data_IF_652412266870
#
_entry.id   IF_652412266870
#
_cell.length_a   1.000
_cell.length_b   1.000
_cell.length_c   1.000
_cell.angle_alpha   90.00
_cell.angle_beta   90.00
_cell.angle_gamma   90.00
#
_symmetry.space_group_name_H-M   'P 1'
#
loop_
_entity.id
_entity.type
_entity.pdbx_description
1 polymer ?
#
# COMPACT_ATOMS: atom_id res chain seq x y z
N UNK A 1 6.81 20.24 -15.63
CA UNK A 1 6.39 18.62 -16.35
C UNK A 1 4.82 19.11 -16.63
N UNK A 2 4.79 19.04 -17.28
CA UNK A 2 3.73 19.61 -18.98
C UNK A 2 2.43 18.71 -18.12
N UNK A 3 1.09 19.26 -18.12
CA UNK A 3 -0.35 18.64 -17.68
C UNK A 3 -0.42 17.20 -18.20
N UNK A 4 -0.36 16.80 -19.38
CA UNK A 4 -0.60 16.03 -20.03
C UNK A 4 0.48 15.01 -19.86
N UNK A 5 1.66 15.55 -19.37
CA UNK A 5 2.43 13.74 -19.01
C UNK A 5 1.85 13.70 -17.32
N UNK A 6 1.31 14.59 -16.79
CA UNK A 6 1.12 14.13 -15.39
C UNK A 6 0.21 13.04 -15.81
N UNK A 7 -1.03 13.51 -16.30
CA UNK A 7 -1.96 12.87 -16.53
C UNK A 7 -1.69 11.66 -17.07
N UNK A 8 -0.93 11.25 -18.06
CA UNK A 8 -0.71 9.53 -18.00
C UNK A 8 0.35 9.04 -17.39
N UNK A 9 1.38 9.87 -17.12
CA UNK A 9 2.19 9.29 -15.47
C UNK A 9 0.87 8.35 -14.46
N UNK A 10 0.17 9.19 -14.03
CA UNK A 10 -0.90 8.92 -12.90
C UNK A 10 -1.94 7.94 -13.31
N UNK A 11 -2.47 8.23 -14.56
CA UNK A 11 -3.02 7.06 -14.90
C UNK A 11 -2.77 5.40 -15.31
N UNK A 12 -0.98 6.05 -15.65
CA UNK A 12 -0.50 4.89 -16.15
C UNK A 12 0.09 3.79 -14.54
N UNK A 13 0.53 4.57 -13.80
CA UNK A 13 1.12 4.60 -12.36
C UNK A 13 0.75 4.30 -10.93
N UNK A 14 -0.61 5.06 -11.08
CA UNK A 14 -1.53 5.54 -10.01
C UNK A 14 -0.78 6.57 -8.99
N UNK A 15 0.27 6.96 -9.51
CA UNK A 15 0.68 7.78 -8.44
C UNK A 15 1.58 8.60 -9.67
N UNK A 16 2.99 9.66 -9.32
CA UNK A 16 3.51 10.29 -9.99
C UNK A 16 4.90 9.99 -9.08
N UNK A 17 5.54 9.42 -10.29
CA UNK A 17 6.79 8.99 -9.72
C UNK A 17 7.47 10.19 -9.52
N UNK A 18 8.63 10.32 -9.07
CA UNK A 18 9.61 11.89 -8.48
C UNK A 18 10.53 11.82 -9.52
N UNK A 19 10.84 13.35 -9.73
CA UNK A 19 11.72 13.27 -11.00
C UNK A 19 12.99 13.01 -10.79
N UNK A 20 13.60 13.10 -9.14
CA UNK A 20 14.47 12.04 -8.71
C UNK A 20 14.33 11.59 -7.47
N UNK A 21 15.47 10.90 -7.49
CA UNK A 21 15.49 9.78 -6.35
C UNK A 21 14.55 10.66 -5.24
N UNK A 22 13.82 9.78 -4.30
CA UNK A 22 13.60 10.39 -3.02
C UNK A 22 14.91 9.97 -2.04
N UNK A 23 15.10 11.53 -0.92
CA UNK A 23 16.16 11.25 0.25
C UNK A 23 16.35 9.67 0.76
N UNK A 24 17.18 9.26 1.33
CA UNK A 24 17.11 7.85 1.41
C UNK A 24 17.32 6.64 0.65
N UNK A 25 17.31 7.03 -0.53
CA UNK A 25 17.36 6.11 -1.79
C UNK A 25 18.74 5.83 -1.74
N UNK A 26 19.62 6.81 -1.75
CA UNK A 26 21.06 6.76 -1.73
C UNK A 26 21.71 5.41 -1.08
N UNK A 27 21.34 5.14 0.26
CA UNK A 27 21.57 4.10 0.59
C UNK A 27 21.49 2.91 0.45
N UNK A 28 20.80 2.65 -0.89
CA UNK A 28 20.93 1.49 -1.90
C UNK A 28 22.37 1.46 -2.80
N UNK A 29 22.39 2.82 -3.19
CA UNK A 29 23.93 2.73 -4.10
C UNK A 29 24.86 2.65 -3.12
N UNK A 30 25.15 2.80 -2.01
CA UNK A 30 26.50 2.28 -1.24
C UNK A 30 26.90 1.16 -1.02
N UNK A 31 28.33 1.08 -1.43
CA UNK A 31 28.62 -0.63 -0.98
C UNK A 31 28.41 -0.43 1.00
N UNK A 32 27.99 -2.01 0.99
CA UNK A 32 27.67 -1.93 1.69
C UNK A 32 29.02 -2.59 2.81
N UNK A 33 30.09 -2.07 3.84
CA UNK A 33 30.92 -2.77 4.51
C UNK A 33 30.28 -3.75 5.52
N UNK A 34 30.81 -4.76 5.15
CA UNK A 34 30.59 -5.80 6.57
C UNK A 34 29.73 -7.20 5.95
N UNK A 35 30.34 -7.99 6.63
CA UNK A 35 29.72 -10.08 6.32
C UNK A 35 29.07 -9.64 7.13
N UNK A 36 27.45 -9.40 6.25
CA UNK A 36 26.36 -9.90 7.06
C UNK A 36 25.93 -11.24 6.79
N UNK A 37 25.40 -12.30 7.82
CA UNK A 37 25.08 -13.19 7.92
C UNK A 37 23.69 -12.82 7.50
N UNK A 38 22.93 -13.65 6.46
CA UNK A 38 21.74 -14.02 6.49
C UNK A 38 20.78 -15.44 6.66
N UNK A 39 20.66 -15.16 8.46
CA UNK A 39 20.43 -16.14 9.12
C UNK A 39 19.04 -15.06 9.79
N UNK A 40 17.97 -15.94 10.47
CA UNK A 40 16.83 -15.83 11.37
C UNK A 40 17.42 -14.96 12.70
N UNK A 41 18.26 -15.52 13.13
CA UNK A 41 18.64 -14.59 14.66
C UNK A 41 19.77 -13.39 14.20
N UNK A 42 20.71 -13.34 13.21
CA UNK A 42 21.09 -11.95 12.80
C UNK A 42 20.14 -10.91 11.88
N UNK A 43 19.21 -11.00 11.37
CA UNK A 43 18.01 -10.65 10.87
C UNK A 43 17.25 -10.01 12.52
N UNK A 44 16.74 -10.80 12.89
CA UNK A 44 16.20 -10.59 14.42
C UNK A 44 17.06 -9.24 15.27
N UNK A 45 18.43 -9.78 15.35
CA UNK A 45 18.90 -8.86 16.10
C UNK A 45 19.56 -7.45 15.46
N UNK A 46 19.33 -7.41 14.31
CA UNK A 46 19.15 -6.53 13.35
C UNK A 46 17.52 -5.75 13.63
N UNK A 47 16.73 -6.17 13.41
CA UNK A 47 15.77 -5.44 13.44
C UNK A 47 15.38 -4.86 14.81
N UNK A 48 15.76 -5.69 16.40
CA UNK A 48 16.03 -5.76 17.73
C UNK A 48 16.52 -3.43 17.83
N UNK A 49 18.10 -3.74 17.07
CA UNK A 49 18.47 -2.26 16.81
C UNK A 49 17.94 -1.51 15.96
N UNK A 50 17.95 -1.61 14.83
CA UNK A 50 16.69 -0.66 13.84
C UNK A 50 15.65 0.08 14.65
N UNK A 51 14.76 -0.89 15.51
CA UNK A 51 13.13 -0.80 16.33
C UNK A 51 13.99 0.55 17.34
N UNK A 52 14.92 0.31 18.53
CA UNK A 52 15.37 0.89 19.37
C UNK A 52 15.62 2.38 18.93
N UNK A 53 16.77 1.96 17.92
CA UNK A 53 17.29 3.10 16.92
C UNK A 53 15.90 4.26 16.72
N UNK A 54 14.93 3.91 16.21
CA UNK A 54 13.96 4.33 15.75
C UNK A 54 13.30 4.83 16.82
N UNK A 55 13.28 4.41 18.19
CA UNK A 55 12.68 5.35 18.92
C UNK A 55 13.41 5.70 19.94
N UNK A 56 14.49 5.91 19.71
CA UNK A 56 15.39 7.35 20.43
C UNK A 56 15.51 8.34 19.58
N UNK A 57 15.09 8.41 18.32
CA UNK A 57 14.98 9.55 17.02
C UNK A 57 14.07 10.55 17.70
N UNK A 58 12.72 9.78 18.50
CA UNK A 58 11.37 10.51 18.84
C UNK A 58 10.91 11.16 20.35
N UNK A 59 12.06 10.60 21.13
CA UNK A 59 12.22 10.93 22.72
C UNK A 59 10.91 10.18 23.15
N UNK A 60 10.09 10.61 24.47
CA UNK A 60 9.18 10.15 24.58
C UNK A 60 7.94 10.18 24.23
N UNK A 61 7.08 9.52 24.41
CA UNK A 61 5.90 9.25 23.71
C UNK A 61 4.74 8.53 24.61
N UNK A 62 3.36 9.29 24.47
CA UNK A 62 2.38 8.86 25.42
C UNK A 62 2.03 7.63 25.39
N UNK A 63 1.90 6.94 23.84
CA UNK A 63 1.09 5.65 23.65
C UNK A 63 1.94 5.79 22.00
N UNK A 64 2.07 4.09 21.77
CA UNK A 64 2.53 3.79 20.53
C UNK A 64 0.89 3.07 19.82
N UNK A 65 0.66 3.72 18.52
CA UNK A 65 -0.83 3.38 17.86
C UNK A 65 -0.07 2.40 16.41
N UNK A 66 -0.58 1.52 15.78
CA UNK A 66 -0.13 0.78 15.53
C UNK A 66 -1.45 0.34 14.56
N UNK A 67 -0.98 0.50 13.29
CA UNK A 67 -1.87 -0.06 12.20
C UNK A 67 -1.97 -1.48 12.23
N UNK A 68 -3.07 -2.53 12.70
CA UNK A 68 -3.06 -3.22 12.65
C UNK A 68 -3.63 -4.59 11.50
N UNK A 69 -2.62 -5.23 10.57
CA UNK A 69 -3.26 -5.85 9.41
C UNK A 69 -3.25 -7.40 9.59
N UNK A 70 -4.33 -8.42 8.94
CA UNK A 70 -3.76 -9.75 8.58
C UNK A 70 -2.19 -9.74 8.16
N UNK A 71 -1.20 -8.57 7.95
CA UNK A 71 0.48 -8.97 7.63
C UNK A 71 1.05 -9.70 8.73
N UNK A 72 2.31 -9.49 8.04
CA UNK A 72 3.46 -9.95 8.86
C UNK A 72 4.32 -8.27 9.57
N UNK A 73 4.22 -7.20 8.57
CA UNK A 73 4.89 -6.44 9.21
C UNK A 73 4.42 -5.47 10.78
N UNK A 74 3.37 -5.18 10.44
CA UNK A 74 2.35 -4.72 11.35
C UNK A 74 2.31 -5.80 12.83
N UNK A 75 2.40 -6.86 12.80
CA UNK A 75 2.35 -7.85 13.73
C UNK A 75 3.90 -8.09 14.01
N UNK A 76 5.02 -7.71 13.74
CA UNK A 76 6.20 -7.90 14.02
C UNK A 76 6.14 -6.30 14.71
N UNK A 77 5.98 -5.38 14.35
CA UNK A 77 5.91 -4.06 15.25
C UNK A 77 5.24 -4.28 16.70
N UNK A 78 3.95 -5.26 16.16
CA UNK A 78 2.77 -5.43 17.90
C UNK A 78 4.05 -6.17 18.92
N UNK A 79 4.86 -7.44 18.14
CA UNK A 79 5.84 -8.08 18.68
C UNK A 79 7.26 -7.42 19.83
N UNK A 80 7.26 -6.64 18.54
CA UNK A 80 8.35 -5.48 19.22
C UNK A 80 7.72 -4.72 20.29
N UNK A 81 6.95 -3.88 20.24
CA UNK A 81 6.24 -2.95 21.25
C UNK A 81 6.28 -3.47 22.70
N UNK A 82 5.52 -5.09 22.54
CA UNK A 82 4.81 -5.73 23.39
C UNK A 82 6.40 -6.02 24.21
N UNK A 83 7.51 -6.12 23.97
CA UNK A 83 8.62 -6.50 24.52
C UNK A 83 9.35 -5.20 25.37
N UNK A 84 8.98 -4.11 24.74
CA UNK A 84 9.46 -2.49 25.55
C UNK A 84 8.51 -1.75 26.08
N UNK A 85 7.58 -1.70 25.88
CA UNK A 85 6.33 -1.24 26.59
C UNK A 85 4.89 -2.23 27.04
N UNK A 86 4.20 -1.56 28.01
CA UNK A 86 3.60 -2.37 29.25
C UNK A 86 2.00 -2.20 27.68
N UNK A 87 1.44 -3.37 27.62
CA UNK A 87 0.39 -3.25 26.66
C UNK A 87 -0.67 -2.57 26.40
N UNK A 88 -1.16 -1.87 27.86
CA UNK A 88 -1.94 -0.47 28.41
C UNK A 88 -1.17 0.30 27.45
N UNK A 89 -0.06 0.34 27.06
CA UNK A 89 0.30 1.50 26.34
C UNK A 89 0.03 1.42 25.06
N UNK A 90 -0.45 0.57 24.32
CA UNK A 90 -0.35 0.25 22.71
C UNK A 90 -1.75 0.02 22.77
N UNK A 91 -2.06 0.64 21.60
CA UNK A 91 -3.40 0.95 20.81
C UNK A 91 -3.37 0.25 19.10
N UNK A 92 -3.77 -0.49 18.75
CA UNK A 92 -3.84 -1.20 17.77
C UNK A 92 -5.71 -0.54 16.74
N UNK A 93 -5.18 -0.63 15.83
CA UNK A 93 -6.67 -0.43 14.71
C UNK A 93 -6.51 -0.95 13.51
N UNK A 94 -7.32 -1.36 12.77
CA UNK A 94 -7.21 -1.75 11.89
C UNK A 94 -8.95 -1.06 11.20
N UNK A 95 -8.36 -1.14 9.60
CA UNK A 95 -9.45 -0.74 8.81
C UNK A 95 -9.71 -1.86 7.75
N UNK A 96 -11.02 -1.30 7.22
CA UNK A 96 -11.40 -2.54 6.53
C UNK A 96 -13.12 -3.08 6.40
N UNK A 97 -13.98 -3.74 5.61
CA UNK A 97 -14.82 -4.37 6.03
C UNK A 97 -15.13 -6.30 6.98
N UNK A 98 -15.86 -5.81 8.31
CA UNK A 98 -16.19 -7.15 8.82
C UNK A 98 -16.27 -8.19 7.95
N UNK A 99 -15.57 -9.30 8.45
CA UNK A 99 -15.70 -10.42 7.69
C UNK A 99 -14.38 -10.58 6.30
N UNK A 100 -13.74 -9.74 6.28
CA UNK A 100 -12.58 -9.70 5.30
C UNK A 100 -11.16 -9.83 6.34
N UNK A 101 -10.02 -10.49 5.47
CA UNK A 101 -9.07 -10.79 6.36
C UNK A 101 -8.40 -10.05 7.47
N UNK A 102 -8.04 -8.54 6.34
CA UNK A 102 -7.26 -7.34 7.58
C UNK A 102 -8.11 -7.32 8.92
N UNK A 103 -9.47 -7.00 8.54
CA UNK A 103 -10.15 -6.69 9.48
C UNK A 103 -10.27 -7.73 10.32
N UNK A 104 -10.57 -9.00 10.32
CA UNK A 104 -10.87 -10.12 11.35
C UNK A 104 -10.01 -10.37 11.91
N UNK A 105 -8.52 -10.77 11.20
CA UNK A 105 -7.66 -10.80 11.55
C UNK A 105 -6.86 -10.11 12.32
N UNK A 106 -6.76 -8.86 12.07
CA UNK A 106 -6.24 -7.76 13.27
C UNK A 106 -6.63 -7.63 14.44
N UNK A 107 -8.17 -8.26 14.46
CA UNK A 107 -8.93 -8.02 15.53
C UNK A 107 -8.60 -9.23 16.64
N UNK A 108 -8.33 -10.43 15.57
CA UNK A 108 -7.93 -11.41 16.33
C UNK A 108 -6.40 -11.67 17.17
N UNK A 109 -5.37 -11.00 16.88
CA UNK A 109 -4.21 -11.13 17.06
C UNK A 109 -4.13 -10.07 18.26
N UNK A 110 -5.20 -9.00 18.38
CA UNK A 110 -4.97 -7.97 19.02
C UNK A 110 -5.32 -8.34 20.55
N UNK A 111 -6.65 -8.84 20.44
CA UNK A 111 -6.88 -10.08 21.41
C UNK A 111 -6.28 -11.08 21.75
N UNK A 112 -5.75 -11.52 21.32
CA UNK A 112 -4.89 -12.61 21.62
C UNK A 112 -3.54 -12.25 22.70
N UNK A 113 -3.27 -10.82 21.78
CA UNK A 113 -1.97 -10.30 22.68
C UNK A 113 -2.61 -9.44 23.75
N UNK A 114 -3.87 -9.00 23.91
CA UNK A 114 -3.90 -8.89 25.31
C UNK A 114 -4.03 -6.58 25.00
N UNK A 115 -4.01 -6.59 24.19
CA UNK A 115 -3.97 -4.98 23.66
C UNK A 115 -5.22 -4.55 22.99
N UNK A 116 -5.33 -3.24 23.46
CA UNK A 116 -6.45 -2.53 22.93
C UNK A 116 -6.72 -2.28 21.35
N UNK A 117 -8.00 -2.72 20.86
CA UNK A 117 -7.77 -2.81 19.41
C UNK A 117 -9.17 -1.98 19.06
N UNK A 118 -9.30 -1.16 18.09
CA UNK A 118 -10.45 -0.31 17.41
C UNK A 118 -10.99 -0.93 15.58
N UNK A 119 -11.73 -0.95 15.38
CA UNK A 119 -12.02 -2.05 14.16
C UNK A 119 -12.77 -0.19 13.33
N UNK A 120 -12.01 -0.31 12.35
CA UNK A 120 -12.59 1.13 11.62
C UNK A 120 -13.23 0.10 10.53
N UNK A 121 -14.87 0.51 10.69
CA UNK A 121 -15.57 -0.49 9.65
C UNK A 121 -16.25 0.75 8.49
N UNK A 122 -15.76 0.42 7.65
CA UNK A 122 -15.31 1.32 6.09
C UNK A 122 -16.88 1.10 5.41
N UNK A 123 -17.64 0.44 5.79
CA UNK A 123 -19.33 0.39 5.40
C UNK A 123 -19.61 1.60 5.98
N UNK A 124 -19.18 2.14 7.23
CA UNK A 124 -19.98 3.36 7.76
C UNK A 124 -19.07 4.66 7.90
N UNK A 125 -18.05 4.30 6.76
CA UNK A 125 -17.31 5.72 6.43
C UNK A 125 -18.17 6.32 4.92
N UNK A 126 -18.62 7.17 5.39
CA UNK A 126 -19.22 7.83 4.44
C UNK A 126 -17.76 8.77 3.13
N UNK A 127 -17.92 8.43 2.00
CA UNK A 127 -16.68 9.05 1.32
C UNK A 127 -17.22 10.50 0.31
N UNK A 128 -16.77 11.75 1.14
CA UNK A 128 -17.21 13.03 0.39
C UNK A 128 -16.16 13.17 -0.33
N UNK A 129 -16.15 14.41 -1.52
CA UNK A 129 -15.07 14.93 -2.11
C UNK A 129 -14.67 15.54 -1.36
N UNK A 130 -15.40 16.64 -0.58
CA UNK A 130 -14.23 17.64 -0.03
C UNK A 130 -13.71 17.14 1.01
N UNK A 131 -13.80 15.93 1.43
CA UNK A 131 -13.38 14.94 2.69
C UNK A 131 -11.77 14.17 2.00
N UNK A 132 -12.08 13.87 0.70
CA UNK A 132 -11.06 13.19 -0.07
C UNK A 132 -10.13 14.60 -0.67
N UNK A 133 -10.74 15.87 -0.99
CA UNK A 133 -9.75 16.81 -1.17
C UNK A 133 -8.67 16.93 -0.38
N UNK A 134 -9.32 16.97 1.14
CA UNK A 134 -8.38 17.37 1.91
C UNK A 134 -6.82 15.84 1.93
N UNK A 135 -7.79 14.93 2.06
CA UNK A 135 -6.61 13.98 1.77
C UNK A 135 -5.29 14.21 1.07
N UNK A 136 -6.20 14.34 -0.85
CA UNK A 136 -4.82 14.62 -1.72
C UNK A 136 -4.42 15.95 -0.97
N UNK A 137 -4.44 17.03 -0.75
CA UNK A 137 -3.55 18.21 -0.73
C UNK A 137 -2.80 17.36 0.53
N UNK A 138 -2.32 16.39 1.51
CA UNK A 138 -1.19 16.20 2.11
C UNK A 138 -0.77 14.70 1.30
N UNK A 139 -1.54 13.93 0.60
CA UNK A 139 -0.96 12.73 -0.20
C UNK A 139 -0.42 13.16 -1.86
N UNK A 140 -0.47 13.93 -2.49
CA UNK A 140 -0.25 14.62 -3.75
C UNK A 140 -0.68 13.49 -4.64
N UNK A 141 -0.98 13.20 -5.58
CA UNK A 141 -0.83 12.37 -6.99
C UNK A 141 -0.24 10.77 -6.70
N UNK A 142 -0.97 10.58 -5.32
CA UNK A 142 -1.20 9.56 -4.51
C UNK A 142 -2.46 8.75 -4.94
N UNK A 143 -2.66 6.98 -4.90
CA UNK A 143 -4.00 6.76 -4.99
C UNK A 143 -4.84 6.77 -3.79
N UNK A 144 -5.83 7.67 -3.73
CA UNK A 144 -6.18 8.04 -2.94
C UNK A 144 -7.30 7.67 -2.04
N UNK A 145 -7.75 6.42 -2.37
CA UNK A 145 -8.38 5.33 -0.95
C UNK A 145 -7.39 4.99 0.04
N UNK A 146 -6.58 4.37 -0.53
CA UNK A 146 -5.12 3.98 0.24
C UNK A 146 -4.76 4.93 1.10
N UNK A 147 -4.57 6.62 0.73
CA UNK A 147 -4.00 7.75 1.70
C UNK A 147 -5.41 8.22 2.40
N UNK A 148 -6.49 8.31 1.73
CA UNK A 148 -7.66 8.41 2.82
C UNK A 148 -8.01 7.76 4.11
N UNK A 149 -8.08 6.37 3.79
CA UNK A 149 -8.35 5.45 4.89
C UNK A 149 -6.94 5.18 6.03
N UNK A 150 -5.63 5.35 5.30
CA UNK A 150 -4.77 5.72 6.36
C UNK A 150 -4.38 7.00 7.12
N UNK A 151 -5.21 7.94 6.51
CA UNK A 151 -5.09 9.23 6.78
C UNK A 151 -5.99 9.34 8.33
N UNK A 152 -7.50 8.28 7.60
CA UNK A 152 -8.71 8.42 8.43
C UNK A 152 -8.73 7.88 10.03
N UNK A 153 -7.55 6.84 9.74
CA UNK A 153 -7.30 5.31 10.65
C UNK A 153 -6.20 6.59 11.74
N UNK A 154 -4.93 7.31 11.23
CA UNK A 154 -4.45 7.44 12.15
C UNK A 154 -5.21 9.06 12.93
N UNK A 155 -6.02 9.78 12.32
CA UNK A 155 -6.59 11.09 12.72
C UNK A 155 -7.56 10.68 14.14
N UNK A 156 -8.45 9.32 13.70
CA UNK A 156 -8.87 8.63 14.68
C UNK A 156 -8.22 8.26 15.93
N UNK A 157 -7.30 7.47 15.68
CA UNK A 157 -6.80 6.99 16.98
C UNK A 157 -5.35 7.19 17.81
N UNK A 158 -4.85 8.65 17.56
CA UNK A 158 -3.15 9.15 17.58
C UNK A 158 -4.01 10.49 18.26
N UNK A 159 -3.44 10.60 18.80
CA UNK A 159 -3.39 12.18 19.20
C UNK A 159 -2.26 12.94 19.68
N UNK A 160 -2.01 13.74 20.14
CA UNK A 160 -1.45 14.49 20.33
C UNK A 160 -0.11 14.25 21.64
N UNK A 161 0.87 13.64 21.26
CA UNK A 161 2.06 12.99 21.89
C UNK A 161 2.13 11.57 21.45
N UNK A 162 1.06 10.72 20.51
CA UNK A 162 1.47 9.57 20.60
C UNK A 162 2.05 9.46 19.61
N UNK A 163 2.76 7.99 19.21
CA UNK A 163 3.17 7.54 18.37
C UNK A 163 2.88 6.61 17.20
N UNK A 164 2.68 6.41 16.09
CA UNK A 164 2.39 5.79 15.26
C UNK A 164 3.47 5.19 14.44
N UNK A 165 3.29 3.98 14.89
CA UNK A 165 4.42 2.70 14.87
C UNK A 165 3.82 1.93 13.39
N UNK A 166 4.76 2.51 12.17
CA UNK A 166 3.63 2.04 10.85
C UNK A 166 4.80 0.88 10.20
N UNK A 167 4.16 0.18 9.25
CA UNK A 167 4.73 -1.18 8.78
C UNK A 167 5.60 -0.96 7.43
N UNK A 168 5.33 0.33 6.92
CA UNK A 168 5.79 0.88 5.94
C UNK A 168 7.32 0.03 5.29
N UNK A 169 7.37 -0.03 4.02
CA UNK A 169 9.06 -0.67 3.81
C UNK A 169 8.88 -2.27 4.22
N UNK A 170 8.55 -2.66 5.12
CA UNK A 170 8.10 -4.13 5.46
C UNK A 170 8.58 -4.91 4.17
N UNK A 171 7.12 -5.53 3.90
CA UNK A 171 6.66 -5.91 2.76
C UNK A 171 7.61 -5.39 1.21
N UNK A 172 7.85 -4.11 0.35
CA UNK A 172 8.86 -4.46 -0.55
C UNK A 172 10.38 -4.49 -0.08
N UNK A 173 10.85 -4.26 0.95
CA UNK A 173 12.07 -4.35 1.06
C UNK A 173 12.44 -6.06 1.09
N UNK A 174 11.62 -6.95 1.92
CA UNK A 174 12.02 -8.04 2.01
C UNK A 174 11.59 -9.17 1.13
N UNK A 175 11.06 -8.74 0.09
CA UNK A 175 10.45 -9.49 -1.46
C UNK A 175 9.53 -10.08 -1.32
N UNK A 176 8.95 -9.42 -0.86
CA UNK A 176 7.00 -9.85 -1.46
C UNK A 176 7.14 -9.37 -2.76
N UNK A 177 7.84 -8.54 -3.52
CA UNK A 177 7.40 -8.50 -4.73
C UNK A 177 8.82 -8.81 -5.79
N UNK A 178 9.52 -9.44 -5.16
CA UNK A 178 10.56 -10.11 -5.69
C UNK A 178 9.77 -10.92 -7.32
N UNK A 179 10.72 -10.94 -8.32
CA UNK A 179 10.45 -11.66 -9.32
C UNK A 179 12.01 -12.69 -9.54
N UNK A 180 11.12 -13.99 -9.50
CA UNK A 180 12.48 -15.08 -9.73
C UNK A 180 13.02 -15.14 -10.76
N UNK A 181 13.21 -14.94 -11.62
CA UNK A 181 14.05 -14.87 -12.60
C UNK A 181 14.29 -13.41 -12.88
N UNK A 182 15.65 -13.42 -13.55
CA UNK A 182 16.30 -12.57 -13.70
C UNK A 182 16.43 -12.35 -15.35
N UNK A 183 15.05 -11.29 -15.33
CA UNK A 183 14.57 -10.77 -16.87
C UNK A 183 16.07 -10.03 -17.42
N UNK A 184 16.08 -9.87 -18.51
CA UNK A 184 17.19 -9.21 -19.36
C UNK A 184 16.58 -7.67 -18.93
N UNK A 185 16.91 -6.83 -18.78
CA UNK A 185 16.35 -5.22 -18.62
C UNK A 185 15.32 -5.30 -19.47
N UNK A 186 15.46 -5.21 -20.76
CA UNK A 186 13.90 -5.11 -21.65
C UNK A 186 12.87 -5.35 -21.24
N UNK A 187 12.81 -6.95 -20.84
CA UNK A 187 11.95 -7.89 -20.54
C UNK A 187 11.72 -7.40 -19.21
N UNK A 188 12.52 -7.10 -18.24
CA UNK A 188 11.65 -6.40 -17.13
C UNK A 188 10.76 -5.42 -17.17
N UNK A 189 11.90 -4.61 -17.72
CA UNK A 189 10.96 -3.05 -18.52
C UNK A 189 9.28 -3.30 -19.13
N UNK A 190 9.38 -4.58 -19.74
CA UNK A 190 8.04 -5.35 -20.60
C UNK A 190 7.34 -6.15 -19.69
N UNK A 191 7.97 -6.64 -18.83
CA UNK A 191 6.77 -7.14 -17.91
C UNK A 191 6.30 -6.06 -16.61
N UNK A 192 6.96 -5.13 -16.61
CA UNK A 192 6.52 -4.04 -15.85
C UNK A 192 5.43 -3.34 -16.07
N UNK A 193 5.66 -3.08 -17.59
CA UNK A 193 4.76 -2.36 -18.53
C UNK A 193 3.21 -3.24 -18.77
N UNK A 194 3.37 -4.59 -18.85
CA UNK A 194 2.62 -5.37 -18.66
C UNK A 194 1.75 -5.65 -17.93
N UNK A 195 1.87 -5.50 -16.51
CA UNK A 195 1.51 -5.58 -15.25
C UNK A 195 0.95 -4.53 -14.87
N UNK A 196 1.50 -3.23 -15.35
CA UNK A 196 0.93 -1.87 -15.14
C UNK A 196 -0.64 -1.67 -16.11
N UNK A 197 -0.13 -2.12 -17.45
CA UNK A 197 -1.30 -2.40 -18.32
C UNK A 197 -2.54 -2.90 -17.77
N UNK A 198 -2.44 -3.60 -16.87
CA UNK A 198 -3.70 -4.53 -16.10
C UNK A 198 -4.34 -3.79 -15.24
N UNK A 199 -3.67 -2.65 -14.64
CA UNK A 199 -4.63 -1.94 -14.19
C UNK A 199 -5.75 -1.41 -15.31
N UNK A 200 -6.54 -1.26 -14.97
CA UNK A 200 -7.83 -1.56 -16.31
C UNK A 200 -7.75 -0.15 -16.75
N UNK A 201 -7.47 1.26 -15.96
CA UNK A 201 -7.13 2.49 -16.41
C UNK A 201 -6.29 2.67 -17.70
N UNK A 202 -6.15 1.65 -18.61
CA UNK A 202 -5.62 1.94 -19.88
C UNK A 202 -6.43 1.22 -20.83
N UNK A 203 -7.57 0.50 -20.49
CA UNK A 203 -8.38 0.25 -21.18
C UNK A 203 -9.61 1.01 -21.94
N UNK A 204 -9.42 2.24 -20.37
CA UNK A 204 -10.93 3.06 -21.03
C UNK A 204 -10.53 4.34 -22.07
N UNK A 205 -9.96 4.00 -23.15
CA UNK A 205 -9.82 4.70 -24.03
C UNK A 205 -10.91 4.89 -24.97
N UNK A 206 -11.45 5.82 -25.57
CA UNK A 206 -12.27 5.85 -27.02
C UNK A 206 -11.82 5.05 -27.88
N UNK A 207 -12.18 4.14 -28.60
CA UNK A 207 -11.48 3.52 -29.85
C UNK A 207 -11.04 4.63 -30.56
N UNK A 208 -9.82 3.96 -31.38
CA UNK A 208 -8.72 4.75 -31.86
C UNK A 208 -7.92 5.48 -31.35
N UNK A 209 -7.96 6.02 -30.05
CA UNK A 209 -7.17 6.94 -29.32
C UNK A 209 -5.93 6.46 -28.19
N UNK A 210 -4.73 6.45 -28.35
CA UNK A 210 -3.93 5.36 -27.72
C UNK A 210 -2.98 6.83 -26.87
N UNK A 211 -3.17 6.97 -25.74
CA UNK A 211 -2.89 7.91 -24.52
C UNK A 211 -1.07 7.67 -24.53
N UNK A 212 -0.90 6.30 -24.92
CA UNK A 212 0.54 6.09 -24.56
C UNK A 212 1.17 5.73 -25.56
N UNK A 213 1.61 7.28 -26.25
CA UNK A 213 2.55 6.76 -27.51
C UNK A 213 4.23 6.78 -26.81
N UNK A 214 3.82 7.28 -25.71
CA UNK A 214 5.79 6.97 -24.89
C UNK A 214 5.07 6.47 -23.71
N UNK A 215 5.75 5.41 -23.40
CA UNK A 215 6.01 4.85 -22.31
C UNK A 215 6.28 6.10 -21.13
N UNK A 216 6.48 6.63 -20.41
CA UNK A 216 6.31 7.62 -19.94
C UNK A 216 7.89 7.83 -19.37
N UNK A 217 8.97 9.07 -19.79
CA UNK A 217 10.10 8.97 -19.51
C UNK A 217 10.44 8.71 -18.07
N UNK A 218 9.55 8.22 -17.32
CA UNK A 218 9.69 8.08 -15.86
C UNK A 218 10.40 6.64 -15.85
N UNK A 219 10.27 5.94 -16.75
CA UNK A 219 11.58 4.88 -17.00
C UNK A 219 12.33 5.13 -17.62
N UNK A 220 13.08 6.15 -16.83
CA UNK A 220 14.71 6.94 -17.29
C UNK A 220 15.17 6.11 -16.69
N UNK A 221 16.01 5.79 -17.47
CA UNK A 221 17.27 4.36 -17.38
C UNK A 221 17.83 4.96 -16.17
N UNK A 222 18.29 6.16 -15.18
CA UNK A 222 18.66 6.02 -14.31
C UNK A 222 17.87 5.46 -13.18
N UNK A 223 16.75 5.29 -12.92
CA UNK A 223 15.57 4.51 -12.18
C UNK A 223 16.23 3.07 -11.88
N UNK A 224 16.05 2.39 -13.38
CA UNK A 224 16.20 1.04 -13.81
C UNK A 224 17.44 0.59 -13.92
N UNK A 225 18.48 2.19 -13.97
CA UNK A 225 20.03 1.37 -14.61
C UNK A 225 20.19 1.23 -12.57
N UNK A 226 19.99 1.92 -11.77
CA UNK A 226 20.26 1.48 -10.01
C UNK A 226 19.21 0.55 -9.86
N UNK A 227 18.08 -0.35 -10.15
CA UNK A 227 17.70 -1.28 -9.72
C UNK A 227 18.24 -2.54 -10.14
N UNK A 228 19.06 -2.58 -11.55
CA UNK A 228 19.85 -3.58 -11.73
C UNK A 228 21.36 -3.47 -10.78
N UNK A 229 21.62 -2.45 -10.09
CA UNK A 229 22.86 -2.76 -9.32
C UNK A 229 22.35 -3.84 -7.73
N UNK A 230 20.87 -3.42 -7.44
CA UNK A 230 20.13 -3.13 -6.16
C UNK A 230 19.51 -5.14 -6.02
N UNK A 231 19.90 -6.08 -7.01
CA UNK A 231 19.11 -6.95 -7.27
C UNK A 231 17.42 -7.25 -6.46
N UNK A 232 17.12 -6.04 -6.76
CA UNK A 232 15.51 -5.64 -6.67
C UNK A 232 15.17 -5.80 -8.11
N UNK A 233 13.98 -6.66 -8.25
CA UNK A 233 13.33 -6.24 -9.88
C UNK A 233 12.71 -5.00 -9.59
N UNK A 234 12.69 -4.65 -10.76
CA UNK A 234 11.81 -2.93 -11.36
C UNK A 234 10.75 -2.99 -10.76
N UNK A 235 9.93 -3.88 -10.52
CA UNK A 235 8.70 -3.64 -10.09
C UNK A 235 8.46 -3.38 -8.00
N UNK A 236 9.53 -4.12 -7.62
CA UNK A 236 10.06 -3.60 -6.36
C UNK A 236 10.64 -2.42 -6.18
N UNK A 237 11.51 -2.15 -6.89
CA UNK A 237 11.91 -0.44 -6.95
C UNK A 237 11.07 0.36 -7.10
N UNK A 238 9.98 0.32 -8.04
CA UNK A 238 8.86 1.00 -7.95
C UNK A 238 8.17 1.14 -6.86
N UNK A 239 7.45 -0.09 -6.17
CA UNK A 239 7.40 -0.10 -5.15
C UNK A 239 7.75 0.48 -3.45
N UNK A 240 9.06 0.66 -3.90
CA UNK A 240 10.20 1.35 -3.13
C UNK A 240 10.06 2.77 -2.98
N UNK A 241 10.29 3.34 -4.32
CA UNK A 241 10.28 5.09 -4.76
C UNK A 241 9.14 5.15 -4.50
N UNK A 242 7.71 4.58 -4.44
CA UNK A 242 6.13 5.29 -4.65
C UNK A 242 6.18 5.06 -2.91
N UNK A 243 7.03 4.42 -1.73
CA UNK A 243 6.59 4.17 -0.50
C UNK A 243 7.31 5.44 -0.15
N UNK A 244 8.64 5.76 -0.06
CA UNK A 244 9.18 6.46 0.16
C UNK A 244 9.60 8.01 0.13
N UNK A 245 8.46 8.10 -0.80
CA UNK A 245 8.53 9.12 -1.84
C UNK A 245 6.52 10.17 -0.95
N UNK A 246 6.26 9.18 -0.11
CA UNK A 246 4.36 9.32 0.33
C UNK A 246 4.01 9.08 1.42
N UNK A 247 5.31 7.93 2.58
CA UNK A 247 5.18 7.43 3.33
C UNK A 247 4.75 7.94 4.25
N UNK A 248 5.11 9.49 5.00
CA UNK A 248 4.35 10.07 5.94
C UNK A 248 3.75 11.01 5.41
N UNK A 249 2.99 11.23 4.45
CA UNK A 249 1.80 11.72 3.85
C UNK A 249 0.25 10.89 3.96
N UNK A 250 0.77 9.68 3.29
CA UNK A 250 0.24 8.42 3.58
C UNK A 250 -1.03 8.58 5.17
N UNK A 251 0.10 9.08 6.23
CA UNK A 251 -0.65 8.81 7.41
C UNK A 251 -1.18 10.08 7.69
N UNK A 252 -1.19 11.02 7.04
CA UNK A 252 -1.71 12.63 7.48
C UNK A 252 -0.01 13.48 7.95
N UNK A 253 0.66 12.87 7.91
CA UNK A 253 2.40 14.01 8.04
C UNK A 253 2.32 14.96 7.43
N UNK A 254 2.32 16.28 8.33
CA UNK A 254 2.27 17.55 7.78
C UNK A 254 3.32 18.16 7.82
N UNK A 255 4.42 18.47 6.50
CA UNK A 255 5.71 19.09 6.63
C UNK A 255 5.72 20.13 7.93
N UNK A 256 5.16 20.86 7.40
CA UNK A 256 4.97 22.47 8.48
C UNK A 256 5.24 22.35 9.86
N UNK A 257 4.35 21.27 10.32
CA UNK A 257 3.82 20.82 11.79
C UNK A 257 5.17 19.56 12.24
N UNK A 258 5.53 19.40 11.31
CA UNK A 258 6.94 18.01 11.95
C UNK A 258 6.03 16.94 12.41
N UNK A 259 4.40 16.90 12.34
CA UNK A 259 3.90 16.05 12.96
C UNK A 259 2.13 15.48 11.94
N UNK A 260 1.26 14.49 12.03
CA UNK A 260 0.11 14.83 11.95
C UNK A 260 -0.79 15.87 12.59
N UNK A 261 -1.95 16.09 11.97
CA UNK A 261 -2.76 17.18 11.99
C UNK A 261 -2.80 16.84 13.77
N UNK A 262 -3.24 15.62 14.28
CA UNK A 262 -3.49 15.22 15.78
C UNK A 262 -2.11 15.27 16.63
N UNK A 263 -1.24 15.81 16.15
CA UNK A 263 0.53 16.01 16.54
C UNK A 263 0.73 14.86 17.08
N UNK A 264 0.73 13.60 15.95
CA UNK A 264 1.66 12.79 16.48
C UNK A 264 2.73 12.26 15.19
N UNK A 265 4.01 11.19 16.22
CA UNK A 265 4.51 11.25 15.27
C UNK A 265 4.44 10.31 14.26
N UNK A 266 5.68 9.41 13.33
CA UNK A 266 5.26 8.74 12.28
C UNK A 266 6.41 8.16 12.81
N UNK A 267 6.42 6.90 13.04
CA UNK A 267 8.03 5.78 13.17
C UNK A 267 7.62 4.77 12.12
N UNK A 268 8.81 4.61 11.62
CA UNK A 268 8.97 3.87 10.41
C UNK A 268 10.11 2.55 10.21
N UNK A 269 10.21 1.66 11.26
CA UNK A 269 11.76 0.86 11.51
C UNK A 269 12.41 0.39 10.32
N UNK A 270 11.37 -0.29 9.23
CA UNK A 270 11.60 -0.47 8.15
C UNK A 270 11.78 -0.10 6.98
N UNK A 271 12.11 1.49 7.26
CA UNK A 271 12.99 2.65 6.29
C UNK A 271 14.32 3.19 6.55
N UNK A 272 14.05 2.24 7.74
CA UNK A 272 15.72 2.45 8.82
C UNK A 272 16.91 2.53 7.45
N UNK A 273 18.38 3.00 7.44
CA UNK A 273 19.08 2.76 6.74
C UNK A 273 19.82 1.68 6.78
N UNK A 274 20.23 1.18 8.19
CA UNK A 274 20.72 -0.43 7.97
C UNK A 274 19.84 -2.11 7.67
N UNK A 275 18.03 -1.34 7.84
CA UNK A 275 17.26 -2.20 7.61
C UNK A 275 17.44 -2.41 5.98
N UNK A 276 17.55 -1.41 5.53
CA UNK A 276 17.41 -1.36 3.77
C UNK A 276 18.54 -1.67 3.36
N UNK A 277 19.61 -1.68 4.14
CA UNK A 277 21.29 -2.27 3.30
C UNK A 277 21.19 -3.61 3.46
N UNK A 278 20.59 -4.11 4.74
CA UNK A 278 20.83 -5.46 5.30
C UNK A 278 20.27 -5.87 3.37
N UNK A 279 18.58 -5.59 3.55
CA UNK A 279 18.03 -6.73 2.55
C UNK A 279 18.51 -5.91 1.12
N UNK A 280 19.04 -5.02 0.67
CA UNK A 280 19.41 -4.88 -0.34
C UNK A 280 20.52 -5.92 -0.85
N UNK A 281 21.17 -6.32 -0.06
CA UNK A 281 22.63 -7.26 -0.33
C UNK A 281 21.82 -8.95 0.34
N UNK A 282 20.80 -8.99 1.07
CA UNK A 282 20.40 -10.11 0.74
C UNK A 282 20.51 -11.01 0.05
N UNK A 283 20.60 -12.49 -0.10
CA UNK A 283 20.79 -13.39 -1.13
C UNK A 283 18.98 -13.51 -2.12
N UNK A 284 19.02 -14.12 -2.95
CA UNK A 284 18.12 -14.31 -3.81
C UNK A 284 17.01 -15.47 -2.90
N UNK A 285 17.67 -16.09 -2.67
CA UNK A 285 16.80 -17.23 -1.58
C UNK A 285 16.23 -16.85 -0.32
N UNK A 286 16.70 -15.61 0.33
CA UNK A 286 16.68 -15.19 1.37
C UNK A 286 14.92 -14.58 1.16
N UNK A 287 15.03 -13.78 -0.03
CA UNK A 287 13.91 -12.63 -0.80
C UNK A 287 12.98 -13.96 -1.15
N UNK A 288 13.36 -14.77 -1.78
CA UNK A 288 12.56 -15.53 -2.87
C UNK A 288 11.29 -15.73 -1.81
N UNK A 289 9.93 -15.25 -1.94
CA UNK A 289 8.56 -15.55 -0.77
C UNK A 289 8.62 -15.25 0.80
N UNK A 290 9.75 -14.14 0.49
CA UNK A 290 10.27 -13.67 1.98
C UNK A 290 10.75 -14.17 3.03
N UNK A 291 11.26 -15.87 2.68
CA UNK A 291 12.10 -16.59 3.10
C UNK A 291 12.63 -16.36 4.74
N UNK A 292 13.97 -15.69 4.61
CA UNK A 292 14.48 -15.07 5.63
C UNK A 292 13.29 -14.81 6.50
N UNK A 293 12.57 -13.40 5.88
CA UNK A 293 11.48 -12.82 6.74
C UNK A 293 10.98 -13.72 7.73
N UNK A 294 10.21 -14.73 7.27
CA UNK A 294 8.81 -15.23 7.68
C UNK A 294 10.22 -16.29 8.66
N UNK A 295 10.78 -16.80 8.52
CA UNK A 295 11.68 -17.41 9.64
C UNK A 295 12.37 -16.53 10.47
N UNK A 296 12.31 -15.41 10.47
CA UNK A 296 12.99 -14.86 11.80
C UNK A 296 11.65 -14.51 12.58
N UNK A 297 10.21 -14.16 11.46
CA UNK A 297 9.31 -13.98 12.85
C UNK A 297 9.08 -15.36 12.85
N UNK A 298 9.13 -16.26 12.64
CA UNK A 298 8.40 -17.38 13.38
C UNK A 298 9.34 -17.71 14.77
N UNK A 299 10.37 -17.41 14.42
CA UNK A 299 12.06 -17.96 15.66
C UNK A 299 11.67 -16.38 16.51
N UNK A 300 11.55 -15.47 16.45
CA UNK A 300 11.19 -14.33 17.45
C UNK A 300 9.99 -14.29 17.79
N UNK A 301 8.88 -14.21 17.05
CA UNK A 301 7.38 -14.24 17.60
C UNK A 301 7.06 -15.08 17.29
N UNK A 302 7.53 -16.79 17.91
CA UNK A 302 6.60 -17.90 17.88
C UNK A 302 5.07 -17.56 18.30
N UNK A 303 4.39 -17.00 19.01
CA UNK A 303 3.05 -17.01 19.59
C UNK A 303 2.20 -16.29 18.47
N UNK A 304 2.96 -15.28 17.87
CA UNK A 304 2.40 -14.12 16.55
C UNK A 304 2.73 -15.17 15.94
N UNK A 305 3.15 -15.71 15.48
CA UNK A 305 3.41 -16.55 13.72
C UNK A 305 2.22 -17.63 13.93
N UNK A 306 1.73 -18.33 14.91
CA UNK A 306 0.91 -19.36 15.24
C UNK A 306 -0.46 -18.43 15.01
N UNK A 307 -0.64 -17.45 14.88
CA UNK A 307 -1.68 -16.72 14.64
C UNK A 307 -2.22 -16.85 12.96
N UNK A 308 -3.36 -16.47 12.84
CA UNK A 308 -3.73 -16.89 11.45
C UNK A 308 -3.45 -15.76 11.01
N UNK A 309 -3.11 -15.55 9.47
CA UNK A 309 -2.15 -14.65 8.80
C UNK A 309 -3.25 -14.57 7.26
N UNK A 310 -3.50 -13.63 6.60
CA UNK A 310 -3.45 -13.34 5.05
C UNK A 310 -2.71 -13.93 4.48
N UNK A 311 -1.63 -13.66 4.87
CA UNK A 311 -0.92 -14.48 3.44
C UNK A 311 -1.19 -15.98 3.50
N UNK A 312 -1.54 -16.26 4.03
CA UNK A 312 -1.94 -18.04 4.29
C UNK A 312 -3.64 -18.01 3.97
N UNK A 313 -3.95 -16.75 3.78
CA UNK A 313 -5.74 -17.41 3.90
C UNK A 313 -6.20 -17.24 4.68
N UNK A 314 -5.62 -16.84 5.86
CA UNK A 314 -6.44 -17.28 7.31
C UNK A 314 -5.97 -18.27 8.09
N UNK A 315 -4.75 -19.05 7.06
CA UNK A 315 -4.61 -20.23 8.23
C UNK A 315 -3.50 -19.64 8.70
N UNK A 316 -2.93 -20.16 9.80
CA UNK A 316 -1.45 -19.99 10.06
C UNK A 316 -0.13 -20.75 9.45
N UNK A 317 1.10 -20.38 10.08
CA UNK A 317 2.15 -20.33 9.49
C UNK A 317 2.75 -21.61 9.27
N UNK A 318 1.86 -22.49 10.49
CA UNK A 318 2.71 -24.25 11.08
C UNK A 318 2.03 -24.95 10.26
N UNK A 319 0.53 -24.44 9.43
CA UNK A 319 -0.57 -25.68 8.95
C UNK A 319 -0.46 -26.07 7.58
N UNK A 320 0.74 -26.90 6.52
CA UNK A 320 0.93 -26.60 5.40
C UNK A 320 -0.47 -27.15 4.51
N UNK A 321 -0.78 -28.42 4.98
CA UNK A 321 -2.02 -29.26 4.11
C UNK A 321 -3.21 -28.00 3.91
N UNK A 322 -3.45 -27.48 5.75
CA UNK A 322 -4.44 -26.48 5.71
C UNK A 322 -4.41 -24.96 4.53
N UNK A 323 -3.18 -24.84 4.76
CA UNK A 323 -2.81 -23.35 3.60
C UNK A 323 -3.33 -23.61 2.14
N UNK A 324 -2.62 -24.96 2.09
CA UNK A 324 -2.81 -25.81 0.59
C UNK A 324 -4.62 -25.61 0.27
N UNK A 325 -4.98 -26.25 0.95
CA UNK A 325 -6.92 -26.17 0.70
C UNK A 325 -7.25 -24.63 0.90
N UNK A 326 -7.12 -23.67 1.87
CA UNK A 326 -7.50 -22.58 2.25
C UNK A 326 -7.06 -21.68 0.61
N UNK A 327 -5.62 -21.62 0.25
CA UNK A 327 -5.62 -21.39 -1.11
C UNK A 327 -6.05 -21.82 -2.19
N UNK A 328 -6.42 -23.17 -2.32
CA UNK A 328 -7.04 -23.66 -3.62
C UNK A 328 -8.61 -23.31 -3.45
N UNK A 329 -9.41 -23.41 -1.83
CA UNK A 329 -10.46 -23.23 -1.88
C UNK A 329 -10.76 -21.22 -2.32
N UNK A 330 -9.80 -20.81 -2.05
CA UNK A 330 -9.41 -19.40 -2.30
C UNK A 330 -9.72 -18.90 -4.10
N UNK A 331 -8.58 -19.93 -4.59
CA UNK A 331 -8.69 -19.93 -6.29
C UNK A 331 -9.71 -20.41 -6.69
N UNK A 332 -10.26 -21.30 -5.90
CA UNK A 332 -11.67 -21.84 -6.54
C UNK A 332 -13.13 -20.95 -6.85
N UNK A 333 -13.11 -20.00 -5.67
CA UNK A 333 -13.89 -18.93 -5.66
C UNK A 333 -13.89 -17.68 -6.39
N UNK A 334 -12.42 -17.55 -6.48
CA UNK A 334 -12.29 -16.24 -7.89
C UNK A 334 -12.68 -16.94 -9.10
N UNK A 335 -12.26 -18.05 -9.46
CA UNK A 335 -13.10 -18.69 -10.41
C UNK A 335 -14.32 -18.92 -10.80
N UNK A 336 -14.85 -19.14 -9.85
CA UNK A 336 -16.73 -19.65 -9.34
C UNK A 336 -17.23 -17.79 -9.54
N UNK A 337 -16.57 -16.48 -9.27
CA UNK A 337 -16.89 -15.70 -9.23
C UNK A 337 -16.91 -14.93 -10.97
N UNK A 338 -15.85 -15.11 -11.37
CA UNK A 338 -15.57 -14.67 -12.54
C UNK A 338 -16.34 -15.75 -13.74
N UNK A 339 -17.10 -16.68 -13.07
CA UNK A 339 -17.72 -17.19 -14.22
C UNK A 339 -19.16 -17.06 -14.00
N UNK A 340 -19.38 -16.86 -12.79
CA UNK A 340 -21.04 -16.76 -12.06
C UNK A 340 -20.75 -15.65 -11.09
N UNK A 341 -20.74 -14.68 -11.48
CA UNK A 341 -20.55 -13.54 -10.76
C UNK A 341 -21.51 -12.88 -9.72
N UNK A 342 -22.78 -13.04 -10.15
CA UNK A 342 -24.18 -13.22 -10.19
C UNK A 342 -24.41 -14.01 -8.60
N UNK A 343 -24.05 -15.37 -8.18
CA UNK A 343 -24.28 -16.40 -7.36
C UNK A 343 -23.10 -16.15 -6.66
N UNK A 344 -21.87 -15.98 -6.89
CA UNK A 344 -20.63 -15.97 -6.06
C UNK A 344 -20.04 -14.47 -5.41
N UNK A 345 -20.83 -14.01 -5.74
CA UNK A 345 -20.50 -11.99 -5.28
C UNK A 345 -19.79 -12.05 -3.74
N UNK A 346 -21.19 -12.25 -3.07
CA UNK A 346 -20.89 -12.08 -1.49
C UNK A 346 -20.32 -13.57 -1.00
N UNK A 347 -19.35 -14.06 -1.22
CA UNK A 347 -18.58 -15.12 -0.90
C UNK A 347 -16.95 -15.21 -1.07
N UNK A 348 -16.86 -14.01 -1.27
CA UNK A 348 -15.28 -13.84 -1.63
C UNK A 348 -14.85 -13.00 -0.62
N UNK A 349 -13.87 -13.37 0.48
CA UNK A 349 -12.97 -12.73 1.56
C UNK A 349 -11.93 -12.08 0.64
N UNK A 350 -12.53 -10.88 0.31
CA UNK A 350 -11.70 -9.66 -0.41
C UNK A 350 -9.73 -9.67 0.83
N UNK A 351 -8.63 -9.35 -0.31
CA UNK A 351 -7.42 -9.61 0.28
C UNK A 351 -7.23 -7.92 0.68
N UNK A 352 -8.53 -6.91 0.21
CA UNK A 352 -8.68 -5.68 0.49
C UNK A 352 -9.40 -4.69 1.25
N UNK A 353 -8.82 -3.79 1.39
CA UNK A 353 -9.94 -3.06 2.29
C UNK A 353 -11.25 -2.76 2.58
N UNK A 354 -11.55 -3.23 1.22
CA UNK A 354 -13.20 -2.23 1.07
C UNK A 354 -13.45 -3.52 -0.35
N UNK A 355 -14.67 -4.15 -0.79
CA UNK A 355 -15.21 -4.00 -2.20
C UNK A 355 -15.85 -2.97 -2.68
N UNK A 356 -14.97 -2.55 -3.79
CA UNK A 356 -14.79 -1.37 -3.89
C UNK A 356 -15.84 -1.62 -5.55
N UNK A 357 -15.97 -2.81 -5.79
CA UNK A 357 -17.12 -3.25 -7.15
C UNK A 357 -18.56 -3.18 -6.83
N UNK A 358 -18.64 -3.25 -5.23
CA UNK A 358 -19.85 -3.69 -4.36
C UNK A 358 -20.03 -2.25 -3.99
N UNK A 359 -19.03 -1.49 -3.92
CA UNK A 359 -19.32 0.03 -3.36
C UNK A 359 -20.00 1.04 -4.05
N UNK A 360 -18.85 0.87 -5.48
CA UNK A 360 -19.96 1.61 -6.82
C UNK A 360 -21.40 1.38 -7.19
N UNK A 361 -21.69 0.11 -6.97
CA UNK A 361 -22.83 -0.78 -7.58
C UNK A 361 -24.08 0.17 -6.29
N UNK A 362 -23.78 -0.02 -5.12
CA UNK A 362 -24.42 0.14 -4.11
C UNK A 362 -24.56 1.61 -3.16
N UNK A 363 -23.70 1.86 -3.12
CA UNK A 363 -23.63 3.17 -2.34
C UNK A 363 -23.41 4.08 -2.77
N UNK A 364 -24.82 5.41 -2.94
CA UNK A 364 -24.83 6.88 -2.99
C UNK A 364 -23.45 7.49 -3.26
N UNK A 365 -22.92 7.38 -1.81
CA UNK A 365 -21.25 8.05 -1.80
C UNK A 365 -20.94 8.14 -2.72
N UNK A 366 -20.11 6.86 -3.34
CA UNK A 366 -19.26 6.36 -4.17
C UNK A 366 -19.86 6.58 -5.64
N UNK A 367 -21.20 6.89 -6.08
CA UNK A 367 -21.80 6.94 -6.89
C UNK A 367 -21.27 8.22 -7.57
N UNK A 368 -21.75 9.63 -6.20
CA UNK A 368 -21.85 10.93 -6.19
C UNK A 368 -20.53 11.33 -6.29
N UNK A 369 -18.96 10.47 -5.90
CA UNK A 369 -17.77 10.60 -6.28
C UNK A 369 -17.72 10.78 -7.54
N UNK A 370 -18.30 9.25 -8.41
CA UNK A 370 -18.11 9.23 -9.87
C UNK A 370 -18.41 10.58 -10.56
N UNK A 371 -20.14 10.77 -10.71
CA UNK A 371 -20.42 11.74 -11.22
C UNK A 371 -19.58 13.16 -10.92
N UNK A 372 -19.17 13.51 -10.11
CA UNK A 372 -18.49 14.76 -9.61
C UNK A 372 -16.98 14.27 -10.23
N UNK A 373 -16.13 13.58 -10.30
CA UNK A 373 -15.04 13.38 -11.34
C UNK A 373 -15.83 13.63 -12.81
N UNK A 374 -16.62 12.81 -13.25
CA UNK A 374 -17.02 12.85 -14.71
C UNK A 374 -17.17 14.31 -14.78
N UNK A 375 -17.99 15.14 -13.98
CA UNK A 375 -18.70 16.48 -14.63
C UNK A 375 -17.35 17.31 -14.09
N UNK A 376 -16.84 17.11 -13.49
CA UNK A 376 -15.00 17.65 -13.74
C UNK A 376 -13.86 17.79 -14.97
N UNK A 377 -14.20 16.55 -15.04
CA UNK A 377 -13.02 16.01 -16.69
C UNK A 377 -13.96 16.73 -18.00
N UNK A 378 -15.03 16.44 -17.61
CA UNK A 378 -16.13 16.93 -18.90
C UNK A 378 -16.01 18.79 -18.89
N UNK A 379 -16.33 19.15 -18.17
CA UNK A 379 -15.80 20.79 -18.00
C UNK A 379 -14.71 21.21 -18.19
N UNK A 380 -13.65 20.82 -17.75
CA UNK A 380 -11.89 20.70 -17.99
C UNK A 380 -11.86 20.70 -19.43
N UNK A 381 -12.13 19.64 -20.18
CA UNK A 381 -11.80 18.93 -21.04
C UNK A 381 -10.13 18.26 -21.23
N UNK A 382 -10.18 18.19 -19.21
CA UNK A 382 -9.09 16.69 -19.14
C UNK A 382 -9.31 15.20 -19.81
N UNK A 383 -8.12 14.97 -20.16
CA UNK A 383 -8.11 13.59 -21.03
C UNK A 383 -9.86 13.63 -21.39
N UNK A 384 -9.84 13.68 -22.69
CA UNK A 384 -11.47 13.79 -23.48
C UNK A 384 -11.10 12.58 -24.18
N UNK A 385 -9.93 11.48 -24.66
CA UNK A 385 -10.31 10.15 -24.55
C UNK A 385 -10.47 9.37 -23.59
N UNK A 386 -10.84 9.73 -22.82
CA UNK A 386 -11.09 8.49 -21.26
C UNK A 386 -12.59 8.26 -21.84
N UNK A 387 -13.36 6.67 -21.79
CA UNK A 387 -14.26 6.90 -22.33
C UNK A 387 -14.97 5.94 -21.11
N UNK A 388 -15.59 7.62 -20.59
CA UNK A 388 -16.16 7.56 -18.75
C UNK A 388 -17.55 6.76 -18.95
N UNK A 389 -18.37 7.10 -19.79
CA UNK A 389 -19.77 6.47 -19.79
C UNK A 389 -19.53 5.23 -19.94
N UNK A 390 -18.84 4.34 -20.67
CA UNK A 390 -18.40 3.30 -21.46
C UNK A 390 -17.74 2.65 -19.89
N UNK A 391 -17.17 2.68 -19.32
CA UNK A 391 -16.74 2.34 -17.98
C UNK A 391 -17.36 2.29 -16.96
N UNK A 392 -18.37 3.17 -16.64
CA UNK A 392 -19.28 3.14 -15.30
C UNK A 392 -20.69 1.92 -16.08
N UNK A 393 -21.15 1.99 -17.09
CA UNK A 393 -22.13 1.30 -17.69
C UNK A 393 -21.53 0.00 -17.92
N UNK A 394 -20.55 -0.50 -18.09
CA UNK A 394 -19.82 -1.71 -17.84
C UNK A 394 -19.66 -2.20 -16.36
N UNK A 395 -19.17 -1.32 -15.55
CA UNK A 395 -18.88 -1.86 -13.67
C UNK A 395 -20.38 -1.55 -13.84
N UNK A 396 -21.72 -1.37 -13.59
CA UNK A 396 -22.65 -1.24 -13.30
C UNK A 396 -23.80 -2.27 -13.33
N UNK A 397 -23.75 -2.89 -15.18
CA UNK A 397 -23.94 -3.86 -15.46
C UNK A 397 -23.40 -5.44 -14.84
N UNK A 398 -22.12 -5.41 -14.41
CA UNK A 398 -21.18 -6.20 -13.75
C UNK A 398 -20.73 -7.03 -15.00
N UNK A 399 -20.54 -6.30 -16.10
CA UNK A 399 -20.26 -6.75 -17.45
C UNK A 399 -18.84 -7.03 -17.48
N UNK A 400 -18.21 -6.30 -15.96
CA UNK A 400 -16.79 -5.67 -15.88
C UNK A 400 -16.64 -4.91 -14.99
N UNK A 401 -15.30 -5.38 -14.17
CA UNK A 401 -14.51 -5.12 -12.66
C UNK A 401 -13.94 -3.65 -12.77
N UNK A 402 -14.52 -2.20 -12.90
CA UNK A 402 -13.98 -1.43 -13.41
C UNK A 402 -12.96 -0.32 -12.03
N UNK A 403 -13.64 -1.32 -10.89
CA UNK A 403 -13.34 -0.11 -9.78
C UNK A 403 -11.87 0.37 -9.57
N UNK A 404 -10.79 -0.10 -9.61
CA UNK A 404 -9.62 0.25 -9.66
C UNK A 404 -9.54 1.73 -10.67
N UNK A 405 -10.01 1.51 -12.33
CA UNK A 405 -10.64 2.28 -13.06
C UNK A 405 -10.80 3.85 -12.51
N UNK A 406 -12.24 3.28 -11.75
CA UNK A 406 -13.25 4.68 -11.21
C UNK A 406 -12.23 5.30 -10.11
N UNK A 407 -11.60 4.57 -9.49
CA UNK A 407 -10.83 5.52 -8.62
C UNK A 407 -9.66 6.08 -8.88
N UNK A 408 -8.83 5.55 -9.97
CA UNK A 408 -7.73 6.15 -10.53
C UNK A 408 -8.28 7.31 -10.98
N UNK A 409 -9.82 7.70 -11.89
CA UNK A 409 -10.28 9.10 -12.30
C UNK A 409 -10.94 9.48 -11.55
N UNK A 410 -11.27 8.96 -10.49
CA UNK A 410 -11.76 10.02 -9.20
C UNK A 410 -10.25 10.99 -8.67
N UNK A 411 -9.30 10.12 -8.23
CA UNK A 411 -7.79 10.48 -7.73
C UNK A 411 -7.50 11.62 -9.33
N UNK A 412 -8.01 10.97 -10.08
CA UNK A 412 -6.83 12.62 -11.01
C UNK A 412 -8.31 13.64 -10.94
N UNK A 413 -9.23 13.44 -10.97
CA UNK A 413 -10.16 14.88 -10.86
C UNK A 413 -9.33 15.42 -9.88
N UNK A 414 -9.78 14.78 -8.78
CA UNK A 414 -9.23 15.40 -7.32
C UNK A 414 -8.05 16.33 -7.35
N UNK A 415 -6.93 15.48 -7.74
CA UNK A 415 -5.31 16.20 -7.71
C UNK A 415 -5.48 17.00 -8.73
N UNK A 416 -6.45 17.38 -9.85
CA UNK A 416 -6.07 18.75 -10.77
C UNK A 416 -6.84 19.38 -10.43
N UNK A 417 -7.98 18.95 -9.74
CA UNK A 417 -9.10 20.29 -8.80
C UNK A 417 -8.50 21.16 -7.94
N UNK A 418 -7.43 20.15 -7.26
CA UNK A 418 -6.75 20.72 -6.00
C UNK A 418 -5.20 21.53 -6.51
N UNK A 419 -4.72 21.58 -7.70
CA UNK A 419 -3.95 21.90 -8.05
C UNK A 419 -4.39 23.30 -9.11
N UNK A 420 -5.33 23.07 -9.63
CA UNK A 420 -5.82 24.35 -10.42
C UNK A 420 -6.75 25.42 -9.18
N UNK A 421 -6.86 24.77 -7.61
CA UNK A 421 -6.88 25.87 -6.72
C UNK A 421 -5.94 26.57 -5.95
N UNK A 422 -5.08 26.21 -6.34
CA UNK A 422 -3.69 25.93 -5.69
C UNK A 422 -2.70 27.18 -6.47
N UNK A 423 -2.86 27.30 -7.85
CA UNK A 423 -2.75 28.44 -9.22
C UNK A 423 -3.55 29.32 -9.16
N UNK A 424 -4.83 29.27 -8.70
CA UNK A 424 -5.58 30.29 -8.67
C UNK A 424 -5.66 31.19 -7.58
N UNK A 425 -4.52 30.62 -6.48
CA UNK A 425 -4.71 31.89 -5.29
C UNK A 425 -3.12 31.71 -4.89
N UNK A 426 -2.33 31.76 -6.10
CA UNK A 426 -1.25 32.26 -6.20
C UNK A 426 -1.18 33.75 -6.84
#
# INVERSE_FOLDING_TARGET
MGINKKINDYLYFGYLPPNELPPGLEIFSREIPGEWKYNADDCGSLLDRVFDDTLTQYGSFNQIVIPLSGGWDSRILLGLALERFPSANIKTYTFGQPGQYDYDIGATIAHKMGVEHTGVNLNEVEMGWDVLKKSVKLSRWTYVPDSYFNQLGSQMMAKKGDSILNGFMGDPLTGSHFIENRLKYEQILDDFVQKQKKADSYNLTKPGYNPLTSIPEVTDNRLFEKSEHLDFGVRQFHCIVRIISQMKSLEGWQPDLGKTEAGADILTPFSHPMWAKYWSGAPEKAKKGRALYVEMMKSRFPKLAALPSKNYYGASSGSGLFHYLMKKRFNLRIVLHQHFPVIFRKQIKSLNYLDFQEAFIRRDDYRALWEQAVRFMTQTNVAPWIDVDRVMKEHESGQKDHSWALLTIIGLALNLEVEQREEANR
#
